data_IF_659378894763
#
_entry.id   IF_659378894763
#
_cell.length_a   1.000
_cell.length_b   1.000
_cell.length_c   1.000
_cell.angle_alpha   90.00
_cell.angle_beta   90.00
_cell.angle_gamma   90.00
#
_symmetry.space_group_name_H-M   'P 1'
#
loop_
_entity.id
_entity.type
_entity.pdbx_description
1 polymer ?
#
# COMPACT_ATOMS: atom_id res chain seq x y z
N UNK A 1 -17.60 -12.33 19.68
CA UNK A 1 -16.18 -11.94 20.02
C UNK A 1 -16.03 -10.84 18.47
N UNK A 2 -15.70 -9.80 18.93
CA UNK A 2 -15.30 -9.01 17.96
C UNK A 2 -14.39 -8.55 17.20
N UNK A 3 -13.69 -8.98 16.56
CA UNK A 3 -12.24 -9.37 16.10
C UNK A 3 -12.57 -7.72 15.04
N UNK A 4 -11.71 -6.76 16.18
CA UNK A 4 -11.49 -5.30 15.74
C UNK A 4 -9.90 -5.63 14.48
N UNK A 5 -10.33 -5.80 13.19
CA UNK A 5 -9.16 -5.50 12.99
C UNK A 5 -8.75 -4.31 12.86
N UNK A 6 -7.58 -4.05 13.66
CA UNK A 6 -7.15 -2.82 13.78
C UNK A 6 -6.37 -2.10 12.48
N UNK A 7 -6.50 -1.48 12.13
CA UNK A 7 -6.08 -0.58 10.66
C UNK A 7 -5.06 -0.12 11.25
N UNK A 8 -3.87 -1.38 11.08
CA UNK A 8 -2.75 -0.40 11.36
C UNK A 8 -2.50 1.00 10.39
N UNK A 9 -2.53 2.29 11.14
CA UNK A 9 -2.24 3.20 10.25
C UNK A 9 -0.85 3.53 9.97
N UNK A 10 -0.42 3.11 8.83
CA UNK A 10 1.26 3.75 8.32
C UNK A 10 1.44 5.41 8.73
N UNK A 11 0.53 5.69 9.74
CA UNK A 11 1.48 7.04 10.27
C UNK A 11 2.04 6.85 11.15
N UNK A 12 3.40 7.05 11.24
CA UNK A 12 4.01 7.52 12.17
C UNK A 12 3.74 8.09 13.52
N UNK A 13 3.19 9.23 13.05
CA UNK A 13 2.41 9.96 14.41
C UNK A 13 1.43 9.32 15.07
N UNK A 14 0.58 8.35 14.29
CA UNK A 14 -0.65 7.89 15.47
C UNK A 14 0.25 6.55 16.21
N UNK A 15 1.35 6.46 15.67
CA UNK A 15 1.63 5.09 15.72
C UNK A 15 2.65 5.57 17.08
N UNK A 16 3.57 6.79 17.42
CA UNK A 16 4.13 7.41 18.65
C UNK A 16 3.05 7.25 19.63
N UNK A 17 2.08 8.18 19.78
CA UNK A 17 0.63 8.65 20.36
C UNK A 17 0.59 7.33 20.70
N UNK A 18 0.24 6.22 20.07
CA UNK A 18 -0.46 4.66 20.91
C UNK A 18 0.56 4.47 21.38
N UNK A 19 1.34 4.09 21.48
CA UNK A 19 2.56 4.10 22.51
C UNK A 19 2.52 4.16 23.57
N UNK A 20 2.63 5.79 23.38
CA UNK A 20 3.10 6.15 24.54
C UNK A 20 1.65 6.88 25.72
N UNK A 21 0.57 6.45 25.08
CA UNK A 21 -0.50 6.05 25.62
C UNK A 21 -1.37 4.95 25.86
N UNK A 22 -0.74 3.92 25.90
CA UNK A 22 -1.22 2.32 25.76
C UNK A 22 -0.40 1.58 26.25
N UNK A 23 1.09 1.99 26.77
CA UNK A 23 2.40 1.98 27.05
C UNK A 23 2.66 0.17 26.85
N UNK A 24 2.15 0.25 25.68
CA UNK A 24 2.47 -1.63 24.80
C UNK A 24 3.65 -1.23 23.72
N UNK A 25 4.28 -1.61 23.69
CA UNK A 25 5.39 -1.73 22.71
C UNK A 25 4.89 -1.83 21.26
N UNK A 26 5.37 -1.14 20.82
CA UNK A 26 4.65 -1.37 19.34
C UNK A 26 6.07 -2.29 18.40
N UNK A 27 5.77 -3.27 17.45
CA UNK A 27 6.59 -3.98 17.23
C UNK A 27 6.54 -3.30 15.49
N UNK A 28 7.60 -2.86 14.96
CA UNK A 28 8.51 -2.57 13.60
C UNK A 28 7.96 -3.56 12.44
N UNK A 29 7.15 -3.64 11.47
CA UNK A 29 7.25 -4.98 10.96
C UNK A 29 7.17 -3.81 9.11
N UNK A 30 8.64 -4.24 9.02
CA UNK A 30 8.61 -3.51 7.65
C UNK A 30 7.85 -4.16 5.90
N UNK A 31 6.62 -4.39 6.36
CA UNK A 31 5.52 -5.10 5.25
C UNK A 31 4.26 -4.17 5.28
N UNK A 32 4.39 -3.23 5.80
CA UNK A 32 3.52 -1.82 5.95
C UNK A 32 4.10 -0.89 5.25
N UNK A 33 3.71 -0.21 3.70
CA UNK A 33 3.92 1.08 3.82
C UNK A 33 2.81 1.71 3.51
N UNK A 34 3.56 3.44 3.97
CA UNK A 34 2.90 4.42 3.72
C UNK A 34 3.25 5.27 2.12
N UNK A 35 1.97 6.44 2.17
CA UNK A 35 2.51 7.33 0.89
C UNK A 35 3.17 8.28 0.90
N UNK A 36 4.01 7.95 2.66
CA UNK A 36 4.95 8.82 2.86
C UNK A 36 6.39 8.80 2.52
N UNK A 37 6.07 7.49 2.53
CA UNK A 37 7.46 6.24 2.19
C UNK A 37 8.03 6.37 0.72
N UNK A 38 9.12 6.14 -0.58
CA UNK A 38 9.14 6.41 -1.82
C UNK A 38 8.42 4.51 -2.24
N UNK A 39 7.19 4.39 -2.49
CA UNK A 39 6.45 3.48 -3.38
C UNK A 39 7.16 2.51 -4.36
N UNK A 40 7.47 4.15 -5.09
CA UNK A 40 8.09 3.24 -6.46
C UNK A 40 9.60 2.53 -6.26
N UNK A 41 10.23 2.51 -5.12
CA UNK A 41 11.29 2.20 -5.19
C UNK A 41 10.92 0.33 -4.76
N UNK A 42 9.62 0.15 -4.23
CA UNK A 42 9.36 -1.19 -3.76
C UNK A 42 9.77 -2.31 -5.20
N UNK A 43 10.22 -3.04 -4.81
CA UNK A 43 10.77 -4.00 -6.07
C UNK A 43 9.41 -4.88 -6.16
N UNK A 44 9.18 -4.86 -7.75
CA UNK A 44 7.99 -6.17 -8.31
C UNK A 44 7.86 -7.01 -7.88
N UNK A 45 9.10 -8.25 -7.50
CA UNK A 45 9.84 -9.18 -6.87
C UNK A 45 8.68 -9.20 -5.00
N UNK A 46 8.73 -8.19 -4.76
CA UNK A 46 8.92 -8.05 -3.16
C UNK A 46 7.51 -7.72 -3.08
N UNK A 47 6.66 -7.06 -3.92
CA UNK A 47 5.36 -7.03 -4.14
C UNK A 47 4.34 -7.77 -3.67
N UNK A 48 4.41 -9.37 -3.64
CA UNK A 48 3.59 -9.95 -3.23
C UNK A 48 3.84 -10.28 -1.69
N UNK A 49 4.96 -10.09 -1.02
CA UNK A 49 5.71 -10.14 0.17
C UNK A 49 4.67 -9.17 1.08
N UNK A 50 4.28 -7.97 0.41
CA UNK A 50 3.93 -6.44 1.34
C UNK A 50 2.81 -6.78 2.01
N UNK A 51 2.26 -5.93 3.00
CA UNK A 51 1.13 -6.23 3.73
C UNK A 51 -0.02 -5.16 3.41
N UNK A 52 0.56 -4.33 3.20
CA UNK A 52 -0.14 -2.93 2.98
C UNK A 52 0.66 -1.63 2.08
N UNK A 53 -0.12 -1.43 1.17
CA UNK A 53 0.62 -0.52 0.86
C UNK A 53 -0.83 0.63 -0.27
N UNK A 54 0.06 2.30 0.21
CA UNK A 54 -0.88 3.40 0.52
C UNK A 54 -0.12 3.93 -1.15
N UNK A 55 -1.53 4.54 -1.47
CA UNK A 55 -1.11 5.26 -3.03
C UNK A 55 -0.93 7.03 -2.60
N UNK A 56 -0.35 7.89 -3.27
CA UNK A 56 -0.32 9.49 -2.35
C UNK A 56 0.68 10.24 -3.62
N UNK A 57 0.01 10.98 -3.35
CA UNK A 57 1.05 12.45 -3.77
C UNK A 57 1.47 13.70 -3.60
N UNK A 58 2.72 14.10 -3.03
CA UNK A 58 2.50 15.24 -2.46
C UNK A 58 3.45 15.99 -3.98
N UNK A 59 2.97 15.88 -5.11
CA UNK A 59 3.19 16.67 -6.15
C UNK A 59 2.36 16.34 -7.62
N UNK A 60 1.04 16.78 -7.99
CA UNK A 60 0.84 16.42 -9.09
C UNK A 60 1.16 15.74 -9.96
N UNK A 61 2.84 16.32 -10.85
CA UNK A 61 3.94 15.58 -11.47
C UNK A 61 4.81 14.47 -11.05
N UNK A 62 4.51 13.97 -9.51
CA UNK A 62 5.48 12.78 -9.65
C UNK A 62 4.79 12.49 -8.42
N UNK A 63 3.86 11.08 -8.95
CA UNK A 63 3.12 10.61 -8.35
C UNK A 63 3.78 9.09 -7.64
N UNK A 64 3.48 9.03 -6.41
CA UNK A 64 3.84 7.74 -5.71
C UNK A 64 3.33 6.68 -5.70
N UNK A 65 3.53 5.75 -6.36
CA UNK A 65 2.57 4.61 -7.11
C UNK A 65 3.29 3.27 -7.02
N UNK A 66 2.70 2.63 -6.74
CA UNK A 66 3.58 0.97 -6.49
C UNK A 66 3.69 0.95 -8.18
N UNK A 67 4.86 0.25 -8.67
CA UNK A 67 5.57 0.03 -9.59
C UNK A 67 5.02 -1.68 -10.22
N UNK A 68 4.16 -1.24 -11.02
CA UNK A 68 3.82 -2.97 -11.85
C UNK A 68 3.20 -2.65 -12.79
N UNK A 69 3.45 -3.80 -13.66
CA UNK A 69 2.11 -3.77 -15.08
C UNK A 69 1.00 -2.87 -15.15
N UNK A 70 1.04 -2.23 -16.32
CA UNK A 70 -0.18 -1.50 -16.71
C UNK A 70 -1.24 -2.43 -16.89
N UNK A 71 -2.53 -2.69 -16.08
CA UNK A 71 -3.39 -3.28 -16.44
C UNK A 71 -4.49 -2.73 -17.05
N UNK A 72 -5.08 -1.23 -16.55
CA UNK A 72 -5.86 -0.30 -17.03
C UNK A 72 -5.68 0.80 -17.24
N UNK A 73 -6.18 1.84 -17.96
CA UNK A 73 -5.86 2.83 -18.67
C UNK A 73 -5.94 3.81 -16.75
N UNK A 74 -5.16 4.61 -17.48
CA UNK A 74 -4.43 5.68 -16.14
C UNK A 74 -5.80 6.53 -15.59
N UNK A 75 -6.70 6.89 -16.20
CA UNK A 75 -7.93 7.88 -15.52
C UNK A 75 -8.92 6.44 -15.09
N UNK A 76 -8.92 5.45 -15.03
CA UNK A 76 -9.66 4.00 -14.95
C UNK A 76 -9.21 3.58 -12.97
N UNK A 77 -7.66 3.72 -13.39
CA UNK A 77 -6.82 3.76 -12.12
C UNK A 77 -5.56 4.59 -11.64
N UNK A 78 -6.15 5.59 -11.08
CA UNK A 78 -4.97 6.16 -11.11
C UNK A 78 -3.88 6.26 -10.07
N UNK A 79 -4.46 5.72 -8.77
CA UNK A 79 -3.54 5.01 -7.85
C UNK A 79 -3.08 3.81 -8.01
N UNK A 80 -2.99 3.18 -9.20
CA UNK A 80 -2.64 1.84 -9.72
C UNK A 80 -3.14 0.49 -8.87
N UNK A 81 -4.21 0.56 -7.90
CA UNK A 81 -5.03 -0.49 -7.11
C UNK A 81 -5.48 -1.66 -7.90
N UNK A 82 -6.02 -1.24 -9.13
CA UNK A 82 -6.81 -2.14 -10.00
C UNK A 82 -5.51 -3.11 -10.64
N UNK A 83 -4.13 -2.55 -11.11
CA UNK A 83 -3.25 -3.03 -12.18
C UNK A 83 -2.78 -3.51 -10.96
N UNK A 84 -2.25 -3.27 -9.69
CA UNK A 84 -1.94 -4.74 -8.52
C UNK A 84 -2.71 -5.32 -8.11
N UNK A 85 -4.16 -5.24 -8.47
CA UNK A 85 -4.87 -6.47 -7.93
C UNK A 85 -4.50 -7.46 -9.21
N UNK A 86 -4.45 -6.86 -10.29
CA UNK A 86 -4.29 -8.15 -11.11
C UNK A 86 -2.83 -8.40 -11.63
N UNK A 87 -1.80 -7.33 -11.09
CA UNK A 87 -0.60 -8.24 -10.94
C UNK A 87 -0.51 -9.41 -9.56
N UNK A 88 -1.00 -9.52 -9.08
CA UNK A 88 -1.22 -10.00 -7.25
C UNK A 88 -2.44 -11.60 -7.83
N UNK A 89 -2.85 -11.20 -8.49
CA UNK A 89 -4.27 -11.84 -8.78
C UNK A 89 -4.91 -12.28 -10.16
N UNK A 90 -4.07 -12.70 -10.70
CA UNK A 90 -3.67 -12.83 -12.30
C UNK A 90 -5.53 -13.61 -12.48
N UNK A 91 -5.92 -14.41 -12.82
CA UNK A 91 -7.20 -15.28 -12.72
C UNK A 91 -8.68 -14.59 -12.03
N UNK A 92 -8.76 -13.15 -11.39
CA UNK A 92 -9.51 -12.23 -11.00
C UNK A 92 -9.70 -11.16 -12.00
N UNK A 93 -8.48 -11.06 -12.93
CA UNK A 93 -9.32 -9.43 -13.73
C UNK A 93 -10.04 -10.00 -14.94
N UNK A 94 -10.68 -9.07 -15.64
CA UNK A 94 -11.18 -8.62 -17.41
C UNK A 94 -9.45 -9.09 -17.80
N UNK A 95 -9.98 -10.46 -18.65
CA UNK A 95 -9.45 -10.72 -20.13
C UNK A 95 -8.82 -9.48 -20.77
N UNK A 96 -7.86 -9.31 -21.01
CA UNK A 96 -7.18 -8.33 -22.24
C UNK A 96 -7.16 -8.40 -23.09
N UNK A 97 -8.78 -8.33 -23.41
CA UNK A 97 -8.89 -8.29 -25.16
C UNK A 97 -8.70 -7.33 -25.99
#
# INVERSE_FOLDING_TARGET
>A
MSHAFSVVLSDPLALSVSDHQLGVPLTSVDRFHSHFEDIALIGQHEIHSQVSLSAGSYDARRPNLVNVPIAFPTGKDKQRFRSLHCFLFSKRCPDFR
#
